data_IF_135701916179
#
_entry.id   IF_135701916179
#
_cell.length_a   1.000
_cell.length_b   1.000
_cell.length_c   1.000
_cell.angle_alpha   90.00
_cell.angle_beta   90.00
_cell.angle_gamma   90.00
#
_symmetry.space_group_name_H-M   'P 1'
#
loop_
_entity.id
_entity.type
_entity.pdbx_description
1 polymer ?
#
# COMPACT_ATOMS: atom_id res chain seq x y z
N UNK A 1 -53.49 52.35 18.13
CA UNK A 1 -53.53 51.29 19.36
C UNK A 1 -53.66 50.06 18.30
N UNK A 2 -52.69 49.32 18.37
CA UNK A 2 -52.05 48.09 17.33
C UNK A 2 -53.40 46.98 18.33
N UNK A 3 -53.69 46.00 17.91
CA UNK A 3 -53.90 44.62 18.19
C UNK A 3 -54.44 43.52 16.34
N UNK A 4 -53.82 43.04 15.96
CA UNK A 4 -53.16 41.36 15.96
C UNK A 4 -53.90 40.81 15.34
N UNK A 5 -53.41 39.69 14.21
CA UNK A 5 -53.81 38.66 14.61
C UNK A 5 -53.08 38.26 12.92
N UNK A 6 -51.90 37.18 13.14
CA UNK A 6 -50.82 36.61 12.22
C UNK A 6 -51.30 35.33 12.14
N UNK A 7 -52.50 34.75 10.58
CA UNK A 7 -52.71 33.52 10.30
C UNK A 7 -51.56 32.75 9.77
N UNK A 8 -50.97 32.03 10.39
CA UNK A 8 -49.32 31.26 10.15
C UNK A 8 -50.62 29.77 9.39
N UNK A 9 -50.01 29.92 8.14
CA UNK A 9 -50.62 28.61 7.28
C UNK A 9 -49.69 27.53 7.56
N UNK A 10 -49.51 26.61 8.49
CA UNK A 10 -48.76 25.25 7.49
C UNK A 10 -49.04 24.64 7.00
N UNK A 11 -48.97 24.42 5.86
CA UNK A 11 -49.30 22.78 4.87
C UNK A 11 -47.84 22.54 3.82
N UNK A 12 -47.14 21.81 4.11
CA UNK A 12 -46.57 20.98 3.14
C UNK A 12 -44.71 20.96 3.14
N UNK A 13 -44.15 20.19 3.66
CA UNK A 13 -42.93 19.67 3.68
C UNK A 13 -43.08 18.84 2.72
N UNK A 14 -42.64 19.27 1.47
CA UNK A 14 -42.06 18.48 0.38
C UNK A 14 -41.18 17.81 0.96
N UNK A 15 -40.91 16.43 1.24
CA UNK A 15 -39.93 15.33 1.03
C UNK A 15 -39.42 15.51 -0.28
N UNK A 16 -38.06 15.80 -0.62
CA UNK A 16 -37.63 15.40 -1.57
C UNK A 16 -37.50 14.07 -1.55
N UNK A 17 -37.53 13.31 -3.04
CA UNK A 17 -37.38 11.65 -2.80
C UNK A 17 -35.94 11.43 -2.50
N UNK A 18 -35.69 10.98 -1.51
CA UNK A 18 -34.35 10.41 -1.12
C UNK A 18 -34.20 8.92 -2.27
N UNK A 19 -33.01 9.92 -3.38
CA UNK A 19 -32.65 8.83 -4.36
C UNK A 19 -31.70 7.77 -3.64
N UNK A 20 -32.38 6.84 -3.48
CA UNK A 20 -31.55 5.67 -3.31
C UNK A 20 -30.75 5.28 -3.93
N UNK A 21 -30.02 6.27 -5.35
CA UNK A 21 -28.64 5.48 -5.38
C UNK A 21 -27.91 4.42 -4.72
N UNK A 22 -28.32 3.30 -5.36
CA UNK A 22 -26.86 2.16 -4.66
C UNK A 22 -25.61 2.80 -4.82
N UNK A 23 -25.34 3.52 -3.76
CA UNK A 23 -23.54 3.46 -3.53
C UNK A 23 -23.35 2.17 -3.12
N UNK A 24 -22.93 1.57 -4.48
CA UNK A 24 -21.93 0.21 -3.86
C UNK A 24 -20.05 1.57 -3.48
N UNK A 25 -20.49 0.97 -2.40
CA UNK A 25 -19.25 1.66 -1.81
C UNK A 25 -18.19 0.61 -2.06
N UNK A 26 -17.39 1.22 -3.17
CA UNK A 26 -16.31 1.09 -3.97
C UNK A 26 -15.19 0.30 -2.60
N UNK A 27 -15.05 -0.69 -2.17
CA UNK A 27 -14.17 -1.08 -1.68
C UNK A 27 -12.49 -0.80 -2.20
N UNK A 28 -12.12 -0.43 -1.43
CA UNK A 28 -10.69 -0.17 -1.22
C UNK A 28 -9.87 -1.44 -0.51
N UNK A 29 -8.62 -1.15 -0.66
CA UNK A 29 -8.23 -1.69 -0.17
C UNK A 29 -6.82 -0.78 0.19
N UNK A 30 -6.21 0.13 1.35
CA UNK A 30 -5.12 0.15 1.93
C UNK A 30 -4.27 -0.41 1.92
N UNK A 31 -2.47 -0.05 0.88
CA UNK A 31 -1.78 -0.97 1.52
C UNK A 31 -0.82 -0.13 2.40
N UNK A 32 -0.01 -0.78 3.62
CA UNK A 32 1.24 -0.02 4.21
C UNK A 32 2.34 -0.94 4.35
N UNK A 33 3.05 -0.62 3.65
CA UNK A 33 4.69 -1.17 4.02
C UNK A 33 5.38 -0.34 4.70
N UNK A 34 5.73 -0.68 5.44
CA UNK A 34 6.77 -0.30 6.25
C UNK A 34 8.25 -1.13 6.55
N UNK A 35 9.64 -0.97 6.77
CA UNK A 35 10.87 -1.13 6.92
C UNK A 35 11.98 -0.63 6.81
N UNK A 36 12.87 -1.24 7.40
CA UNK A 36 14.19 -0.80 7.38
C UNK A 36 15.08 -1.03 6.42
N UNK A 37 15.96 -0.35 5.70
CA UNK A 37 16.87 -0.78 4.64
C UNK A 37 18.19 0.10 4.56
N UNK A 38 18.91 -1.36 4.37
CA UNK A 38 20.59 -1.15 4.38
C UNK A 38 21.78 -1.14 3.90
N UNK A 39 22.21 -0.65 3.78
CA UNK A 39 23.43 -0.72 2.75
C UNK A 39 25.37 -1.00 3.35
N UNK A 40 25.57 -1.51 3.69
CA UNK A 40 27.28 -1.66 4.15
C UNK A 40 28.40 -1.50 3.46
N UNK A 41 27.87 -0.96 1.91
CA UNK A 41 29.51 -0.14 1.44
C UNK A 41 28.71 1.50 1.29
N UNK A 42 29.49 1.66 2.95
CA UNK A 42 29.11 3.58 2.61
C UNK A 42 28.53 4.59 1.74
N UNK A 43 27.34 5.62 1.71
CA UNK A 43 27.30 6.12 0.45
C UNK A 43 28.07 6.51 -0.44
N UNK A 44 27.43 7.54 -1.54
CA UNK A 44 26.20 7.21 -1.99
C UNK A 44 25.28 6.35 -2.43
N UNK A 45 24.87 5.74 -1.82
CA UNK A 45 23.31 5.07 -2.54
C UNK A 45 22.03 5.34 -2.78
N UNK A 46 21.04 5.08 -3.75
CA UNK A 46 20.04 4.94 -3.70
C UNK A 46 19.17 3.65 -4.14
N UNK A 47 17.82 3.88 -3.48
CA UNK A 47 17.10 2.54 -3.63
C UNK A 47 15.82 3.18 -4.40
N UNK A 48 14.89 2.10 -4.35
CA UNK A 48 13.26 2.26 -4.72
C UNK A 48 12.87 1.22 -4.73
N UNK A 49 11.41 1.15 -3.96
CA UNK A 49 10.51 -0.18 -2.80
C UNK A 49 9.93 0.14 -4.47
N UNK A 50 8.87 -0.47 -4.66
CA UNK A 50 7.77 -0.72 -5.35
C UNK A 50 6.65 -1.92 -4.83
N UNK A 51 5.38 -1.61 -4.35
CA UNK A 51 4.90 -2.76 -4.24
C UNK A 51 3.76 -2.98 -5.58
N UNK A 52 3.99 -4.37 -6.28
CA UNK A 52 3.62 -4.67 -7.45
C UNK A 52 2.24 -5.50 -6.83
N UNK A 53 0.79 -5.30 -7.55
CA UNK A 53 -0.13 -5.83 -7.88
C UNK A 53 0.41 -7.17 -9.21
N UNK A 54 0.49 -8.36 -9.26
CA UNK A 54 1.08 -9.31 -10.03
C UNK A 54 -0.04 -9.62 -10.97
N UNK A 55 -0.16 -9.33 -12.25
CA UNK A 55 -1.32 -9.50 -13.69
C UNK A 55 -0.72 -10.31 -14.27
N UNK A 56 -1.99 -11.11 -15.16
CA UNK A 56 -1.21 -11.93 -16.31
C UNK A 56 -1.08 -11.20 -17.55
N UNK A 57 -0.77 -10.08 -17.43
CA UNK A 57 -0.35 -9.21 -19.23
C UNK A 57 0.57 -8.42 -18.51
N UNK A 58 -0.19 -7.95 -17.48
CA UNK A 58 1.11 -6.39 -16.74
C UNK A 58 1.22 -6.01 -15.39
N UNK A 59 2.11 -6.38 -15.05
CA UNK A 59 2.22 -5.68 -12.93
C UNK A 59 1.74 -4.82 -13.13
N UNK A 60 1.02 -3.97 -12.13
CA UNK A 60 0.57 -2.68 -11.67
C UNK A 60 1.61 -2.30 -10.61
N UNK A 61 2.02 -1.08 -10.51
CA UNK A 61 2.66 -0.39 -9.43
C UNK A 61 1.51 0.06 -8.32
N UNK A 62 1.57 -0.79 -7.35
CA UNK A 62 0.39 -0.31 -6.26
C UNK A 62 0.78 1.25 -5.76
N UNK A 63 1.93 1.05 -5.32
CA UNK A 63 2.67 2.25 -4.66
C UNK A 63 4.27 2.11 -5.02
N UNK A 64 4.99 3.27 -4.80
CA UNK A 64 6.57 2.98 -4.74
C UNK A 64 7.00 4.27 -3.97
N UNK A 65 8.03 3.92 -3.22
CA UNK A 65 8.96 4.80 -2.30
C UNK A 65 10.52 5.23 -3.27
N UNK A 66 10.95 5.98 -3.49
CA UNK A 66 12.30 6.23 -3.52
C UNK A 66 13.15 7.20 -2.76
N UNK A 67 14.41 6.80 -2.30
CA UNK A 67 15.43 7.48 -1.46
C UNK A 67 16.95 7.23 -1.91
N UNK A 68 17.35 8.29 -1.01
CA UNK A 68 19.09 8.14 -1.14
C UNK A 68 19.50 8.19 -0.08
N UNK A 69 20.57 7.79 0.38
CA UNK A 69 21.40 7.78 1.76
C UNK A 69 22.80 8.23 1.46
N UNK A 70 23.23 9.49 1.75
CA UNK A 70 24.56 9.80 1.54
C UNK A 70 25.23 9.76 2.48
N UNK A 71 24.95 9.91 4.02
CA UNK A 71 25.61 9.29 5.00
C UNK A 71 25.69 8.53 6.14
N UNK A 72 24.57 7.78 5.58
CA UNK A 72 23.72 6.74 6.68
C UNK A 72 24.05 5.40 5.88
N UNK A 73 24.56 4.38 6.84
CA UNK A 73 24.11 2.91 6.23
C UNK A 73 22.96 2.09 5.96
N UNK A 74 21.84 3.22 6.71
CA UNK A 74 20.99 2.58 6.47
C UNK A 74 19.55 3.83 6.74
N UNK A 75 18.26 3.38 6.55
CA UNK A 75 17.30 4.25 6.41
C UNK A 75 15.81 3.26 6.79
N UNK A 76 15.12 4.27 7.75
CA UNK A 76 13.95 3.54 7.31
C UNK A 76 12.48 4.01 6.53
N UNK A 77 11.50 3.02 5.91
CA UNK A 77 11.30 3.69 4.75
C UNK A 77 9.46 3.37 4.67
N UNK A 78 8.57 4.18 4.47
CA UNK A 78 7.49 3.81 4.69
C UNK A 78 6.37 4.07 2.75
N UNK A 79 5.84 3.15 2.51
CA UNK A 79 4.99 2.90 1.31
C UNK A 79 3.27 3.18 1.75
N UNK A 80 2.38 4.04 1.62
CA UNK A 80 1.43 4.39 1.68
C UNK A 80 0.99 3.83 0.40
N UNK A 81 -0.54 3.47 -0.09
CA UNK A 81 -1.34 3.84 -0.83
C UNK A 81 -2.77 3.38 -0.95
N UNK A 82 -3.34 2.86 -1.87
CA UNK A 82 -4.84 2.54 -1.60
C UNK A 82 -5.08 1.73 -3.16
N UNK A 83 -5.65 1.01 -3.46
CA UNK A 83 -6.13 0.65 -4.90
C UNK A 83 -7.63 0.50 -4.42
N UNK A 84 -8.43 0.51 -5.41
CA UNK A 84 -9.78 -0.16 -5.81
C UNK A 84 -9.61 -1.15 -6.37
N UNK A 85 -10.76 -1.93 -5.87
CA UNK A 85 -10.89 -3.57 -6.51
C UNK A 85 -10.47 -3.77 -8.19
N UNK A 86 -9.17 -4.31 -7.77
CA UNK A 86 -8.66 -4.08 -9.51
C UNK A 86 -9.34 -5.52 -10.23
N UNK A 87 -10.23 -5.67 -11.08
CA UNK A 87 -10.88 -6.79 -11.85
C UNK A 87 -10.47 -8.23 -12.14
N UNK A 88 -10.04 -9.12 -11.05
CA UNK A 88 -9.76 -10.28 -12.00
C UNK A 88 -10.17 -11.18 -11.16
N UNK A 89 -10.68 -12.26 -11.51
CA UNK A 89 -11.76 -13.71 -11.15
C UNK A 89 -11.99 -13.99 -10.47
N UNK A 90 -10.87 -14.00 -9.27
CA UNK A 90 -10.92 -14.63 -8.27
C UNK A 90 -10.86 -13.94 -6.88
N UNK A 91 -11.02 -12.71 -6.51
CA UNK A 91 -10.71 -11.84 -5.87
C UNK A 91 -9.75 -11.76 -4.91
N UNK A 92 -8.34 -11.66 -5.09
CA UNK A 92 -7.12 -11.63 -4.75
C UNK A 92 -6.27 -10.90 -5.42
N UNK A 93 -5.49 -9.99 -5.00
CA UNK A 93 -4.08 -9.28 -5.30
C UNK A 93 -3.39 -10.13 -5.40
N UNK A 94 -2.31 -10.47 -6.12
CA UNK A 94 -0.95 -11.01 -5.78
C UNK A 94 0.14 -10.27 -5.60
N UNK A 95 0.62 -9.57 -4.44
CA UNK A 95 1.10 -8.79 -4.10
C UNK A 95 2.75 -9.27 -4.28
N UNK A 96 3.60 -8.44 -4.80
CA UNK A 96 5.07 -8.26 -4.47
C UNK A 96 6.25 -7.16 -3.94
N UNK A 97 6.66 -7.20 -3.34
CA UNK A 97 7.17 -6.02 -3.40
C UNK A 97 9.06 -5.87 -4.08
N UNK A 98 8.93 -5.57 -4.80
CA UNK A 98 9.95 -5.30 -6.04
C UNK A 98 11.11 -3.81 -5.60
N UNK A 99 12.28 -4.27 -5.09
CA UNK A 99 13.05 -3.30 -4.75
C UNK A 99 14.50 -3.27 -5.72
N UNK A 100 14.62 -2.09 -6.36
CA UNK A 100 16.31 -1.64 -7.27
C UNK A 100 16.93 -1.06 -6.22
N UNK A 101 17.62 -0.77 -6.19
CA UNK A 101 19.17 -0.28 -6.26
C UNK A 101 20.78 -0.22 -6.69
N UNK A 102 21.35 0.72 -5.87
CA UNK A 102 23.02 0.63 -6.48
C UNK A 102 23.45 0.90 -5.35
N UNK A 103 23.44 0.21 -4.26
CA UNK A 103 23.87 -0.07 -3.02
C UNK A 103 25.51 -0.99 -3.65
N UNK A 104 26.84 -0.67 -3.68
CA UNK A 104 27.83 -1.65 -3.63
C UNK A 104 28.03 -1.43 -5.17
N UNK A 105 27.44 -0.68 -5.76
CA UNK A 105 27.49 -0.57 -7.31
C UNK A 105 28.40 0.61 -7.74
N UNK A 106 29.59 0.44 -9.02
CA UNK A 106 30.25 1.53 -9.23
C UNK A 106 29.08 2.58 -10.07
N UNK A 107 29.51 3.62 -10.30
CA UNK A 107 28.44 4.30 -11.55
C UNK A 107 27.73 3.92 -12.54
N UNK A 108 28.83 3.25 -13.41
CA UNK A 108 28.82 2.28 -14.31
C UNK A 108 28.00 1.16 -14.38
N UNK A 109 27.56 0.64 -13.46
CA UNK A 109 26.92 -0.59 -13.30
C UNK A 109 25.51 -0.35 -13.12
N UNK A 110 24.78 -1.74 -13.88
CA UNK A 110 23.20 -1.84 -14.04
C UNK A 110 22.43 -1.94 -12.81
N UNK A 111 21.60 -1.17 -12.26
CA UNK A 111 21.22 -1.22 -10.98
C UNK A 111 20.79 -2.56 -10.48
N UNK A 112 20.67 -3.09 -9.50
CA UNK A 112 20.12 -4.40 -8.62
C UNK A 112 19.10 -4.17 -8.32
N UNK A 113 18.47 -5.71 -8.22
CA UNK A 113 17.17 -5.89 -8.10
C UNK A 113 16.90 -6.95 -7.51
N UNK A 114 16.11 -6.81 -6.33
CA UNK A 114 15.19 -8.03 -5.37
C UNK A 114 14.00 -7.95 -5.40
N UNK A 115 13.16 -9.20 -5.40
CA UNK A 115 12.31 -9.28 -5.44
C UNK A 115 11.57 -10.33 -3.63
N UNK A 116 10.44 -9.69 -3.29
CA UNK A 116 10.21 -10.53 -2.06
C UNK A 116 8.62 -10.25 -2.29
N UNK A 117 7.98 -11.64 -2.56
CA UNK A 117 6.61 -11.90 -2.47
C UNK A 117 5.96 -11.80 -1.30
N UNK A 118 4.76 -11.19 -1.47
CA UNK A 118 3.80 -11.35 -0.27
C UNK A 118 3.00 -12.29 -0.44
N UNK A 119 2.85 -12.83 -1.65
CA UNK A 119 1.70 -13.78 -2.40
C UNK A 119 0.26 -12.99 -2.49
N UNK A 120 -0.79 -14.14 -2.28
CA UNK A 120 -2.25 -13.76 -2.43
C UNK A 120 -2.58 -13.37 -1.11
N UNK A 121 -3.61 -11.88 -1.49
CA UNK A 121 -4.38 -10.88 -0.78
C UNK A 121 -5.48 -10.97 -0.71
N UNK A 122 -6.32 -10.99 -0.35
CA UNK A 122 -8.06 -10.97 0.09
C UNK A 122 -8.77 -9.62 -0.60
N UNK A 123 -9.21 -9.13 -1.64
CA UNK A 123 -9.74 -7.79 -2.33
C UNK A 123 -10.78 -7.61 -1.10
N UNK A 124 -11.52 -8.13 -0.61
CA UNK A 124 -12.56 -8.03 0.56
C UNK A 124 -11.89 -7.34 1.96
N UNK A 125 -10.34 -7.47 1.91
CA UNK A 125 -9.93 -6.51 3.26
C UNK A 125 -9.03 -5.09 2.58
N UNK A 126 -10.18 -4.37 3.87
CA UNK A 126 -9.70 -3.13 3.86
C UNK A 126 -8.11 -2.41 4.05
N UNK A 127 -7.74 -3.14 4.78
CA UNK A 127 -5.41 -3.40 5.22
C UNK A 127 -5.22 -3.76 4.70
N UNK A 128 -4.29 -3.63 4.05
CA UNK A 128 -2.94 -4.42 4.05
C UNK A 128 -1.76 -4.09 4.82
N UNK A 129 -0.90 -4.92 5.46
CA UNK A 129 -0.50 -4.00 6.29
C UNK A 129 1.39 -5.74 6.21
N UNK A 130 2.35 -4.78 6.23
CA UNK A 130 3.67 -5.71 5.97
C UNK A 130 4.91 -4.51 6.79
N UNK A 131 5.74 -5.33 7.57
CA UNK A 131 6.90 -4.95 8.32
C UNK A 131 8.32 -6.05 7.50
N UNK A 132 9.34 -5.06 6.81
CA UNK A 132 10.06 -5.93 6.30
C UNK A 132 11.34 -5.42 6.85
N UNK A 133 12.24 -6.35 6.49
CA UNK A 133 14.06 -5.71 6.62
C UNK A 133 14.68 -5.97 5.10
N UNK A 134 15.27 -5.11 5.04
CA UNK A 134 16.35 -4.82 3.97
C UNK A 134 17.42 -4.50 3.42
N UNK A 135 18.40 -6.03 3.34
CA UNK A 135 20.01 -5.82 3.18
C UNK A 135 19.91 -5.42 1.75
N UNK A 136 20.56 -4.59 1.24
CA UNK A 136 21.30 -4.29 -0.21
C UNK A 136 22.34 -4.68 -1.00
N UNK A 137 23.24 -4.67 0.51
CA UNK A 137 24.76 -5.49 0.34
C UNK A 137 24.61 -7.02 0.37
N UNK A 138 23.13 -8.23 0.69
CA UNK A 138 23.39 -9.20 0.67
C UNK A 138 22.13 -9.32 -0.48
N UNK A 139 21.52 -8.58 -0.98
CA UNK A 139 20.65 -8.48 -1.89
C UNK A 139 19.13 -9.46 -1.59
N UNK A 140 18.94 -9.41 -0.02
CA UNK A 140 18.36 -9.82 0.87
C UNK A 140 17.07 -8.97 1.08
N UNK A 141 15.81 -9.44 1.64
CA UNK A 141 14.89 -9.00 2.24
C UNK A 141 14.44 -10.26 2.80
N UNK A 142 12.99 -9.86 4.00
CA UNK A 142 12.34 -10.49 4.60
C UNK A 142 11.61 -9.79 5.59
N UNK A 143 10.59 -10.39 5.54
CA UNK A 143 9.14 -9.86 6.35
C UNK A 143 9.48 -10.07 8.01
N UNK A 144 9.37 -9.38 8.58
CA UNK A 144 9.59 -9.47 9.82
C UNK A 144 8.58 -9.46 11.12
N UNK A 145 7.43 -8.68 10.55
CA UNK A 145 6.14 -9.14 11.25
C UNK A 145 4.81 -9.43 10.48
N UNK A 146 4.14 -10.61 10.91
CA UNK A 146 3.01 -11.11 10.38
C UNK A 146 1.82 -10.07 10.57
N UNK A 147 0.83 -10.28 9.69
CA UNK A 147 -0.86 -9.35 10.11
C UNK A 147 -1.13 -10.34 11.58
N UNK A 148 -1.96 -9.75 12.54
CA UNK A 148 -2.53 -10.32 13.47
C UNK A 148 -3.36 -12.10 13.01
N UNK A 149 -3.93 -11.73 11.30
CA UNK A 149 -4.58 -13.23 10.98
C UNK A 149 -3.70 -14.48 10.89
N UNK A 150 -2.47 -13.86 10.49
CA UNK A 150 -1.53 -14.55 9.77
C UNK A 150 -0.98 -15.55 10.97
N UNK A 151 -0.63 -14.77 12.22
CA UNK A 151 -0.14 -15.05 13.13
C UNK A 151 -1.27 -16.29 13.87
N UNK A 152 -2.55 -15.86 13.75
CA UNK A 152 -3.43 -17.06 14.68
C UNK A 152 -3.56 -17.77 13.44
N UNK A 153 -3.49 -17.80 12.08
CA UNK A 153 -3.45 -19.15 11.17
C UNK A 153 -2.35 -19.91 11.61
N UNK A 154 -1.05 -19.88 12.61
CA UNK A 154 0.20 -20.24 12.22
C UNK A 154 1.31 -20.27 11.32
N UNK A 155 0.81 -19.07 11.04
CA UNK A 155 1.71 -19.13 9.58
C UNK A 155 3.31 -18.46 10.01
N UNK A 156 4.54 -18.79 9.48
CA UNK A 156 5.72 -18.55 9.73
C UNK A 156 6.06 -17.32 8.79
N UNK A 157 6.80 -16.13 8.78
CA UNK A 157 7.37 -15.39 8.33
C UNK A 157 8.10 -16.43 7.30
N UNK A 158 8.14 -16.17 6.05
CA UNK A 158 9.06 -16.89 4.95
C UNK A 158 10.52 -15.99 5.11
#
# INVERSE_FOLDING_TARGET
>A
MMIGAVVTTRYGMGAAPISTRNRHEQLHTNFNVTGTIKCQNAPPWCYTVQLLELDSISNDVVGSVTGCEITNPSQDFQLEDWQLWDGVVDGNFELELLIKHDCGLEITDEKQSLSLPFGRYSTARMNFERKVKIDLSKNTAEIIELTEWERQLGRVPH
#
